data_IF_745985544680
#
_entry.id   IF_745985544680
#
_cell.length_a   1.000
_cell.length_b   1.000
_cell.length_c   1.000
_cell.angle_alpha   90.00
_cell.angle_beta   90.00
_cell.angle_gamma   90.00
#
_symmetry.space_group_name_H-M   'P 1'
#
loop_
_entity.id
_entity.type
_entity.pdbx_description
1 polymer ?
#
# COMPACT_ATOMS: atom_id res chain seq x y z
N UNK A 1 0.90 -25.43 -30.49
CA UNK A 1 0.57 -26.07 -28.39
C UNK A 1 0.63 -24.89 -27.80
N UNK A 2 -0.73 -24.69 -26.89
CA UNK A 2 -1.05 -23.58 -25.93
C UNK A 2 0.30 -23.92 -24.99
N UNK A 3 0.74 -22.88 -24.37
CA UNK A 3 1.97 -22.82 -23.63
C UNK A 3 1.01 -22.91 -21.88
N UNK A 4 1.40 -23.93 -21.01
CA UNK A 4 1.44 -24.27 -19.87
C UNK A 4 1.26 -22.55 -19.43
N UNK A 5 0.51 -21.41 -19.09
CA UNK A 5 0.64 -20.81 -18.18
C UNK A 5 0.40 -21.41 -16.15
N UNK A 6 2.06 -21.96 -15.53
CA UNK A 6 1.59 -22.00 -14.40
C UNK A 6 1.41 -20.74 -13.89
N UNK A 7 -0.06 -20.43 -13.84
CA UNK A 7 -0.87 -19.51 -12.81
C UNK A 7 -0.56 -19.82 -11.37
N UNK A 8 0.38 -19.41 -10.28
CA UNK A 8 -0.35 -19.38 -9.36
C UNK A 8 -1.19 -18.52 -8.90
N UNK A 9 -2.09 -19.48 -7.98
CA UNK A 9 -3.10 -18.50 -7.19
C UNK A 9 -3.23 -18.37 -6.12
N UNK A 10 -2.62 -17.10 -5.38
CA UNK A 10 -2.99 -17.27 -3.35
C UNK A 10 -3.78 -16.57 -3.02
N UNK A 11 -4.42 -17.48 -2.38
CA UNK A 11 -5.97 -17.02 -1.79
C UNK A 11 -5.81 -15.99 -0.55
N UNK A 12 -5.77 -14.57 -0.44
CA UNK A 12 -5.43 -13.60 0.66
C UNK A 12 -6.41 -13.11 1.24
N UNK A 13 -6.63 -13.53 2.37
CA UNK A 13 -8.08 -13.78 3.37
C UNK A 13 -7.56 -12.14 3.91
N UNK A 14 -9.03 -10.82 4.19
CA UNK A 14 -8.96 -9.96 4.25
C UNK A 14 -10.12 -9.17 5.21
N UNK A 15 -10.03 -8.31 6.34
CA UNK A 15 -11.71 -8.18 6.40
C UNK A 15 -12.01 -6.22 6.11
N UNK A 16 -10.67 -5.66 5.99
CA UNK A 16 -11.05 -4.29 5.33
C UNK A 16 -9.89 -4.03 4.48
N UNK A 17 -10.18 -2.82 3.46
CA UNK A 17 -9.40 -2.65 2.38
C UNK A 17 -7.70 -2.23 3.29
N UNK A 18 -7.52 -1.64 4.03
CA UNK A 18 -6.43 -1.52 4.55
C UNK A 18 -5.40 -2.87 4.91
N UNK A 19 -6.28 -4.14 5.30
CA UNK A 19 -5.76 -5.23 5.38
C UNK A 19 -4.77 -5.55 4.49
N UNK A 20 -5.55 -5.94 3.20
CA UNK A 20 -5.71 -5.69 1.60
C UNK A 20 -4.40 -5.36 0.94
N UNK A 21 -4.13 -3.93 1.43
CA UNK A 21 -3.20 -3.22 0.56
C UNK A 21 -1.76 -3.29 1.51
N UNK A 22 -1.95 -3.70 2.95
CA UNK A 22 -0.81 -4.12 3.54
C UNK A 22 -0.07 -5.30 3.78
N UNK A 23 -1.17 -6.67 3.27
CA UNK A 23 -0.40 -7.92 3.17
C UNK A 23 0.13 -7.59 1.52
N UNK A 24 -0.10 -6.90 0.26
CA UNK A 24 -0.12 -6.35 -0.89
C UNK A 24 1.42 -5.82 -0.49
N UNK A 25 1.67 -5.07 0.08
CA UNK A 25 3.01 -4.38 0.47
C UNK A 25 4.37 -5.31 1.24
N UNK A 26 3.39 -6.22 2.04
CA UNK A 26 4.52 -7.43 2.51
C UNK A 26 4.61 -8.52 1.20
N UNK A 27 4.03 -8.44 0.25
CA UNK A 27 4.39 -9.31 -0.94
C UNK A 27 5.20 -8.47 -2.03
N UNK A 28 5.00 -6.95 -1.96
CA UNK A 28 5.84 -6.23 -2.48
C UNK A 28 7.41 -6.07 -2.02
N UNK A 29 7.89 -6.28 -1.18
CA UNK A 29 8.82 -6.09 -0.01
C UNK A 29 10.11 -6.92 -0.83
N UNK A 30 9.37 -8.62 -1.13
CA UNK A 30 10.16 -9.31 -1.72
C UNK A 30 10.96 -8.76 -3.08
N UNK A 31 9.82 -8.55 -4.00
CA UNK A 31 10.09 -7.54 -5.17
C UNK A 31 11.68 -6.45 -5.01
N UNK A 32 11.24 -5.78 -3.92
CA UNK A 32 12.22 -4.86 -3.49
C UNK A 32 13.25 -5.01 -3.22
N UNK A 33 13.63 -6.66 -2.50
CA UNK A 33 14.71 -6.95 -2.08
C UNK A 33 15.24 -7.63 -3.51
N UNK A 34 14.82 -8.06 -4.01
CA UNK A 34 15.11 -9.04 -5.73
C UNK A 34 15.97 -7.37 -6.44
N UNK A 35 14.93 -6.43 -6.46
CA UNK A 35 15.88 -5.37 -7.04
C UNK A 35 17.05 -4.65 -6.01
N UNK A 36 17.32 -4.79 -5.05
CA UNK A 36 18.13 -4.33 -4.23
C UNK A 36 18.05 -2.97 -3.85
N UNK A 37 16.54 -2.59 -3.41
CA UNK A 37 15.72 -1.82 -3.38
C UNK A 37 15.61 -1.70 -1.58
N UNK A 38 15.59 -0.75 -0.80
CA UNK A 38 15.30 -0.04 0.13
C UNK A 38 14.05 -0.86 0.53
N UNK A 39 13.56 -1.79 1.76
CA UNK A 39 12.50 -2.34 2.27
C UNK A 39 11.76 -1.24 2.91
N UNK A 40 10.54 -1.73 3.22
CA UNK A 40 9.04 -1.50 3.84
C UNK A 40 9.37 -2.27 5.05
N UNK A 41 9.51 -1.21 6.11
CA UNK A 41 9.20 -1.77 7.64
C UNK A 41 7.88 -2.01 8.17
N UNK A 42 7.35 -2.20 8.98
CA UNK A 42 5.85 -2.67 9.24
C UNK A 42 5.40 -1.30 9.93
N UNK A 43 6.10 -0.80 10.57
CA UNK A 43 5.22 0.31 10.93
C UNK A 43 5.09 1.60 9.70
N UNK A 44 6.50 1.33 8.63
CA UNK A 44 6.17 2.25 7.28
C UNK A 44 4.96 1.42 6.06
N UNK A 45 4.95 0.26 6.35
CA UNK A 45 3.79 -0.43 5.91
C UNK A 45 1.99 0.12 6.50
N UNK A 46 2.28 0.04 7.96
CA UNK A 46 1.26 0.43 8.40
C UNK A 46 0.98 2.34 7.71
N UNK A 47 1.60 3.32 8.04
CA UNK A 47 1.14 4.61 7.34
C UNK A 47 1.23 4.61 5.33
N UNK A 48 1.96 3.82 5.09
CA UNK A 48 1.84 3.98 3.65
C UNK A 48 0.40 3.08 3.31
N UNK A 49 0.07 2.13 3.83
CA UNK A 49 -1.61 1.52 3.43
C UNK A 49 -2.30 2.74 3.88
N UNK A 50 -2.24 3.72 4.63
CA UNK A 50 -3.28 4.88 4.91
C UNK A 50 -3.14 5.82 3.54
N UNK A 51 -2.19 6.02 3.52
CA UNK A 51 -2.11 7.18 2.23
C UNK A 51 -2.30 6.28 1.20
N UNK A 52 -2.18 5.19 0.89
CA UNK A 52 -2.27 4.50 -0.64
C UNK A 52 -4.17 4.46 -0.55
N UNK A 53 -5.06 3.88 0.74
CA UNK A 53 -6.02 3.82 0.67
C UNK A 53 -6.77 5.15 0.57
N UNK A 54 -6.25 5.88 1.46
CA UNK A 54 -7.04 7.50 1.68
C UNK A 54 -6.55 8.56 1.00
N UNK A 55 -5.22 8.90 0.19
CA UNK A 55 -4.34 9.73 -0.10
C UNK A 55 -3.83 10.62 0.69
N UNK A 56 -2.43 11.21 0.18
CA UNK A 56 -1.15 11.79 1.10
C UNK A 56 -2.41 12.77 1.32
N UNK A 57 -2.52 13.33 2.51
CA UNK A 57 -2.97 14.46 3.04
C UNK A 57 -3.38 14.75 4.59
N UNK A 58 -3.53 15.63 4.77
CA UNK A 58 -3.61 16.36 6.63
C UNK A 58 -4.38 15.62 7.40
N UNK A 59 -5.39 15.14 6.52
CA UNK A 59 -7.25 14.40 7.23
C UNK A 59 -6.61 12.79 7.50
N UNK A 60 -6.04 12.38 5.96
CA UNK A 60 -4.69 10.72 6.26
C UNK A 60 -4.30 10.58 7.62
N UNK A 61 -3.20 11.90 7.60
CA UNK A 61 -2.62 11.75 8.84
C UNK A 61 -3.02 11.62 10.12
N UNK A 62 -4.16 13.00 10.28
CA UNK A 62 -4.82 12.95 11.22
C UNK A 62 -5.53 11.80 12.13
N UNK A 63 -6.21 10.66 11.07
CA UNK A 63 -6.68 9.42 10.94
C UNK A 63 -5.93 8.89 11.17
N UNK A 64 -4.45 8.86 10.75
CA UNK A 64 -3.37 7.19 11.29
C UNK A 64 -3.15 7.55 12.53
N UNK A 65 -3.24 9.26 12.73
CA UNK A 65 -2.38 9.49 14.40
C UNK A 65 -3.85 8.89 15.30
N UNK A 66 -5.02 9.01 15.26
CA UNK A 66 -6.10 8.27 15.74
C UNK A 66 -6.05 6.88 16.08
N UNK A 67 -5.84 6.32 14.80
CA UNK A 67 -6.47 4.83 15.18
C UNK A 67 -5.04 3.69 15.47
N UNK A 68 -4.09 4.30 15.72
CA UNK A 68 -2.90 4.21 16.57
C UNK A 68 -2.68 4.89 17.36
N UNK A 69 -2.72 5.86 17.99
CA UNK A 69 -2.62 6.69 19.25
C UNK A 69 -1.35 7.16 18.65
N UNK A 70 -0.79 7.85 17.83
CA UNK A 70 0.59 8.59 17.01
C UNK A 70 0.90 9.62 17.73
N UNK A 71 2.00 10.01 17.73
CA UNK A 71 1.88 11.62 17.70
C UNK A 71 2.59 12.10 16.51
N UNK A 72 2.57 13.75 15.66
CA UNK A 72 2.58 13.93 14.47
C UNK A 72 4.22 13.70 14.61
N UNK A 73 4.95 13.93 15.66
CA UNK A 73 6.46 13.73 15.42
C UNK A 73 6.93 11.97 14.81
N UNK A 74 6.19 11.59 14.82
CA UNK A 74 6.17 10.02 14.76
C UNK A 74 6.29 10.15 13.37
N UNK A 75 4.56 10.65 12.86
CA UNK A 75 4.61 10.28 11.43
C UNK A 75 5.72 11.03 10.53
N UNK A 76 6.32 12.22 11.58
CA UNK A 76 7.20 13.05 10.52
C UNK A 76 8.35 12.28 10.57
N UNK A 77 8.74 11.44 10.87
CA UNK A 77 9.88 10.39 11.54
C UNK A 77 9.60 9.30 10.00
N UNK A 78 8.16 8.49 10.23
CA UNK A 78 7.80 7.46 9.21
C UNK A 78 7.80 8.05 7.79
N UNK A 79 7.32 9.93 7.76
CA UNK A 79 7.16 10.21 6.50
C UNK A 79 8.73 10.21 5.98
N UNK A 80 9.94 10.94 5.98
CA UNK A 80 11.07 10.70 6.13
C UNK A 80 11.54 9.64 5.48
N UNK A 81 11.23 8.26 6.19
CA UNK A 81 11.67 7.12 6.16
C UNK A 81 11.08 6.67 4.74
N UNK A 82 9.71 7.13 4.46
CA UNK A 82 9.02 6.34 3.33
C UNK A 82 9.42 7.30 2.39
N UNK A 83 9.94 8.52 2.37
CA UNK A 83 10.79 9.56 1.30
C UNK A 83 12.10 9.25 0.71
N UNK A 84 12.91 9.07 1.55
CA UNK A 84 13.75 8.16 1.85
C UNK A 84 14.41 6.34 0.70
N UNK A 85 13.11 5.89 0.89
CA UNK A 85 12.75 4.74 0.13
C UNK A 85 12.17 4.89 -0.92
N UNK A 86 12.01 6.14 -1.62
CA UNK A 86 11.47 6.64 -2.71
C UNK A 86 9.67 6.47 -3.10
N UNK A 87 9.22 6.03 -1.78
CA UNK A 87 7.74 5.61 -1.59
C UNK A 87 7.11 7.42 -1.39
N UNK A 88 7.70 8.62 -1.32
CA UNK A 88 6.98 9.27 -1.08
C UNK A 88 7.97 10.49 -1.88
N UNK A 89 7.30 11.39 -2.26
CA UNK A 89 7.94 12.92 -3.39
C UNK A 89 7.85 13.94 -2.82
N UNK A 90 8.57 14.74 -2.68
CA UNK A 90 8.48 16.35 -2.73
C UNK A 90 7.89 16.81 -4.09
N UNK A 91 6.20 17.82 -4.20
CA UNK A 91 5.92 18.27 -5.28
C UNK A 91 6.98 19.56 -5.46
N UNK A 92 7.09 19.75 -6.81
CA UNK A 92 7.89 20.50 -7.44
C UNK A 92 8.05 21.89 -6.19
N UNK A 93 9.36 21.85 -6.01
CA UNK A 93 9.84 22.75 -5.44
C UNK A 93 10.41 22.48 -3.49
N UNK A 94 10.29 20.92 -3.63
CA UNK A 94 10.94 20.00 -2.77
C UNK A 94 10.51 20.55 -1.27
N UNK A 95 9.44 20.66 -0.75
CA UNK A 95 8.65 21.22 0.47
C UNK A 95 7.93 20.37 0.93
N UNK A 96 8.43 20.21 1.89
CA UNK A 96 8.04 18.31 2.86
C UNK A 96 6.49 18.46 3.21
N UNK A 97 5.63 20.07 2.77
CA UNK A 97 4.51 19.81 3.37
C UNK A 97 3.25 19.60 2.30
N UNK A 98 4.09 19.31 0.88
CA UNK A 98 3.45 19.16 -0.16
C UNK A 98 3.84 17.99 -0.73
N UNK A 99 4.34 17.25 0.32
CA UNK A 99 4.57 15.36 -0.49
C UNK A 99 3.09 15.08 -1.42
N UNK A 100 3.60 14.49 -2.38
CA UNK A 100 2.74 13.11 -2.60
C UNK A 100 3.07 11.82 -2.80
N UNK A 101 2.40 11.16 -3.18
CA UNK A 101 2.93 9.15 -3.51
C UNK A 101 3.43 9.10 -4.70
N UNK A 102 4.60 8.35 -4.32
CA UNK A 102 5.62 8.29 -5.89
C UNK A 102 4.59 7.73 -7.29
N UNK A 103 4.73 8.02 -8.53
CA UNK A 103 4.18 7.22 -9.52
C UNK A 103 3.84 6.04 -9.49
N UNK A 104 4.95 5.10 -8.95
CA UNK A 104 4.58 3.81 -8.64
C UNK A 104 3.45 3.46 -7.16
N UNK A 105 3.26 4.28 -6.10
CA UNK A 105 2.71 4.04 -5.40
C UNK A 105 0.95 4.97 -5.68
N UNK A 106 1.07 5.70 -6.84
CA UNK A 106 -0.11 5.83 -7.39
C UNK A 106 -0.59 4.97 -8.09
N UNK A 107 -0.27 4.34 -8.89
CA UNK A 107 -0.47 3.38 -9.50
C UNK A 107 -0.81 1.99 -8.60
N UNK A 108 -0.84 1.65 -7.81
CA UNK A 108 -0.96 0.41 -7.08
C UNK A 108 -2.59 1.35 -5.88
N UNK A 109 -2.75 2.93 -5.87
CA UNK A 109 -3.65 3.20 -5.37
C UNK A 109 -4.62 3.28 -5.92
N UNK A 110 -4.19 3.42 -7.21
CA UNK A 110 -5.84 3.18 -8.28
C UNK A 110 -5.97 1.86 -8.43
N UNK A 111 -5.62 0.72 -8.71
CA UNK A 111 -5.32 -0.52 -8.41
C UNK A 111 -6.70 -1.03 -7.57
N UNK A 112 -5.97 -0.63 -6.05
CA UNK A 112 -6.46 -0.63 -5.14
C UNK A 112 -7.83 0.17 -4.94
N UNK A 113 -8.14 1.52 -5.13
CA UNK A 113 -9.01 2.01 -4.77
C UNK A 113 -9.98 2.28 -5.88
N UNK A 114 -9.32 2.46 -6.82
CA UNK A 114 -9.65 3.28 -7.98
C UNK A 114 -10.60 2.26 -9.23
N UNK A 115 -9.40 1.43 -9.39
CA UNK A 115 -10.59 0.12 -10.59
C UNK A 115 -9.74 -1.45 -10.80
N UNK A 116 -10.08 -2.17 -9.27
CA UNK A 116 -9.46 -3.61 -9.54
C UNK A 116 -10.03 -4.50 -10.57
N UNK A 117 -11.29 -4.34 -11.51
CA UNK A 117 -12.03 -5.04 -12.30
C UNK A 117 -11.61 -4.67 -14.01
N UNK A 118 -10.51 -5.98 -14.29
CA UNK A 118 -10.97 -5.39 -15.88
C UNK A 118 -9.68 -5.39 -16.65
N UNK A 119 -8.71 -6.18 -16.14
CA UNK A 119 -7.45 -6.13 -17.11
C UNK A 119 -6.60 -7.47 -17.12
N UNK A 120 -6.99 -8.34 -18.12
CA UNK A 120 -6.75 -9.25 -18.73
C UNK A 120 -4.82 -9.98 -18.89
N UNK A 121 -4.46 -8.63 -18.95
CA UNK A 121 -3.23 -9.01 -19.27
C UNK A 121 -1.86 -9.11 -18.42
N UNK A 122 -2.59 -9.59 -17.00
CA UNK A 122 -2.04 -9.02 -15.75
C UNK A 122 -0.70 -10.76 -15.35
N UNK A 123 0.16 -10.68 -15.67
CA UNK A 123 0.87 -11.79 -15.55
C UNK A 123 1.02 -12.54 -14.14
N UNK A 124 0.49 -12.01 -12.95
CA UNK A 124 0.31 -12.18 -11.04
C UNK A 124 -1.41 -11.54 -10.96
N UNK A 125 -1.75 -12.36 -11.05
CA UNK A 125 -3.22 -12.28 -10.51
C UNK A 125 -3.24 -12.55 -8.76
N UNK A 126 -3.28 -11.27 -7.58
CA UNK A 126 -3.78 -11.88 -6.42
C UNK A 126 -5.36 -11.80 -6.22
N UNK A 127 -5.94 -12.74 -5.99
CA UNK A 127 -7.20 -13.15 -5.41
C UNK A 127 -7.50 -12.67 -4.03
N UNK A 128 -8.12 -11.56 -3.83
CA UNK A 128 -8.47 -11.14 -2.53
C UNK A 128 -10.08 -11.87 -1.67
N UNK A 129 -9.98 -12.53 -0.73
CA UNK A 129 -11.20 -13.35 -0.51
C UNK A 129 -11.33 -12.18 1.04
N UNK A 130 -12.88 -11.58 0.90
CA UNK A 130 -13.52 -10.71 1.87
C UNK A 130 -13.61 -12.17 3.10
N UNK A 131 -13.02 -12.02 4.10
CA UNK A 131 -13.99 -12.68 5.18
C UNK A 131 -15.35 -12.47 5.88
N UNK A 132 -16.12 -13.82 5.28
CA UNK A 132 -17.86 -13.50 6.21
C UNK A 132 -17.45 -13.07 7.10
N UNK A 133 -17.82 -11.70 7.18
CA UNK A 133 -18.04 -11.52 8.79
C UNK A 133 -19.62 -12.16 9.67
N UNK A 134 -19.27 -13.86 10.34
CA UNK A 134 -20.33 -14.31 10.83
C UNK A 134 -21.09 -13.41 11.69
N UNK A 135 -22.14 -12.80 11.46
CA UNK A 135 -22.50 -12.15 12.35
C UNK A 135 -23.99 -13.08 12.82
N UNK A 136 -24.12 -13.55 13.61
CA UNK A 136 -24.56 -14.69 14.54
C UNK A 136 -24.68 -14.34 15.83
N UNK A 137 -25.76 -13.92 16.06
CA UNK A 137 -25.83 -13.23 17.56
C UNK A 137 -27.17 -11.82 17.89
#
# INVERSE_FOLDING_TARGET
MPEQRKAFVFALPYDIRLDMIQQFLRIYNGYLDSKGRSLITERTINLLSFYINYGYSDDTRAKYMDCHGQKESYIAVLNNELKRGGFLVDKKNGNFRTRELSIEMRSLRNYFVLDGEGDDTRVMGFVFKRNKLDIDG
#
